data_IF_511019573051
#
_entry.id   IF_511019573051
#
_cell.length_a   1.000
_cell.length_b   1.000
_cell.length_c   1.000
_cell.angle_alpha   90.00
_cell.angle_beta   90.00
_cell.angle_gamma   90.00
#
_symmetry.space_group_name_H-M   'P 1'
#
loop_
_entity.id
_entity.type
_entity.pdbx_description
1 polymer ?
#
# COMPACT_ATOMS: atom_id res chain seq x y z
N UNK A 1 12.37 -14.70 -1.02
CA UNK A 1 12.71 -13.71 -0.57
C UNK A 1 11.35 -12.71 -1.34
N UNK A 2 10.10 -12.38 -0.16
CA UNK A 2 9.37 -11.19 -1.10
C UNK A 2 9.43 -9.66 -0.22
N UNK A 3 10.64 -9.59 0.41
CA UNK A 3 10.73 -8.11 1.13
C UNK A 3 11.36 -7.40 -0.12
N UNK A 4 10.92 -6.12 0.18
CA UNK A 4 11.70 -5.21 -0.99
C UNK A 4 11.65 -3.55 -0.54
N UNK A 5 12.16 -2.47 -1.22
CA UNK A 5 12.05 -1.37 -1.76
C UNK A 5 11.00 -0.95 -2.66
N UNK A 6 9.84 -0.25 -2.42
CA UNK A 6 8.78 0.13 -3.60
C UNK A 6 8.83 1.57 -3.31
N UNK A 7 9.20 2.35 -4.77
CA UNK A 7 8.43 3.44 -4.72
C UNK A 7 7.28 3.18 -5.69
N UNK A 8 5.76 3.92 -4.69
CA UNK A 8 4.23 4.28 -4.75
C UNK A 8 3.72 5.12 -4.91
N UNK A 9 2.84 5.32 -5.93
CA UNK A 9 1.75 6.34 -5.43
C UNK A 9 0.61 6.29 -4.99
N UNK A 10 -0.03 6.72 -4.16
CA UNK A 10 -1.45 7.15 -3.21
C UNK A 10 -2.43 7.95 -4.20
N UNK A 11 -3.26 6.78 -4.63
CA UNK A 11 -4.73 6.99 -5.76
C UNK A 11 -5.71 6.95 -4.90
N UNK A 12 -5.81 6.41 -3.74
CA UNK A 12 -7.57 6.79 -3.28
C UNK A 12 -7.18 7.37 -1.70
N UNK A 13 -8.20 7.60 -0.64
CA UNK A 13 -8.35 7.82 0.13
C UNK A 13 -8.31 6.61 0.76
N UNK A 14 -7.06 6.58 2.50
CA UNK A 14 -7.21 5.31 2.87
C UNK A 14 -8.93 4.62 3.76
N UNK A 15 -8.91 3.31 3.64
CA UNK A 15 -9.56 2.24 4.57
C UNK A 15 -9.13 2.25 6.23
N UNK A 16 -9.94 2.59 6.53
CA UNK A 16 -9.65 2.01 8.28
C UNK A 16 -10.69 0.25 8.23
N UNK A 17 -9.72 -0.42 8.42
CA UNK A 17 -10.28 -2.00 8.82
C UNK A 17 -9.82 -2.27 10.14
N UNK A 18 -10.32 -3.24 10.45
CA UNK A 18 -10.25 -3.43 11.78
C UNK A 18 -9.89 -5.02 12.09
N UNK A 19 -9.00 -5.49 12.87
CA UNK A 19 -8.83 -6.79 12.63
C UNK A 19 -8.09 -7.47 13.88
N UNK A 20 -9.16 -8.19 14.72
CA UNK A 20 -9.85 -8.50 16.17
C UNK A 20 -9.30 -6.56 16.74
N UNK A 21 -8.76 -6.91 17.56
CA UNK A 21 -8.83 -5.23 18.10
C UNK A 21 -7.53 -4.54 17.67
N UNK A 22 -7.16 -4.89 16.15
CA UNK A 22 -6.09 -3.72 15.47
C UNK A 22 -6.60 -2.91 14.89
N UNK A 23 -6.24 -1.80 14.51
CA UNK A 23 -6.80 -1.11 13.30
C UNK A 23 -5.58 -0.86 12.56
N UNK A 24 -6.14 -1.08 11.11
CA UNK A 24 -5.28 -1.14 9.85
C UNK A 24 -5.67 0.17 8.95
N UNK A 25 -4.60 -0.13 8.28
CA UNK A 25 -5.34 1.18 7.33
C UNK A 25 -4.75 0.37 5.79
N UNK A 26 -6.06 0.43 4.68
CA UNK A 26 -5.74 0.00 3.63
C UNK A 26 -5.44 1.10 2.68
N UNK A 27 -4.61 1.16 2.19
CA UNK A 27 -4.38 2.03 0.78
C UNK A 27 -4.42 1.66 -0.60
N UNK A 28 -5.27 1.99 -1.24
CA UNK A 28 -4.84 1.90 -3.08
C UNK A 28 -3.57 2.57 -3.23
N UNK A 29 -2.71 1.77 -4.12
CA UNK A 29 -1.34 2.69 -4.36
C UNK A 29 -1.22 1.76 -5.99
N UNK A 30 -0.23 2.56 -6.25
CA UNK A 30 -0.10 2.29 -8.18
C UNK A 30 1.95 2.15 -7.87
N UNK A 31 2.28 1.32 -8.83
CA UNK A 31 3.59 1.66 -8.80
C UNK A 31 3.97 2.24 -10.19
N UNK A 32 4.67 2.86 -10.55
CA UNK A 32 5.36 3.11 -11.89
C UNK A 32 4.92 2.68 -12.93
N UNK A 33 4.22 3.10 -14.15
CA UNK A 33 3.42 2.14 -15.26
C UNK A 33 4.25 1.48 -15.88
N UNK A 34 3.93 0.40 -16.02
CA UNK A 34 5.02 -0.46 -16.45
C UNK A 34 4.81 -0.49 -18.14
N UNK A 35 5.87 -0.68 -19.06
CA UNK A 35 6.03 -0.41 -20.36
C UNK A 35 5.55 -1.12 -21.26
N UNK A 36 4.83 -2.23 -20.62
CA UNK A 36 3.86 -3.38 -21.21
C UNK A 36 2.33 -3.08 -20.97
N UNK A 37 1.49 -3.39 -22.21
CA UNK A 37 0.48 -3.30 -22.40
C UNK A 37 -0.88 -3.98 -20.94
N UNK A 38 -1.63 -3.82 -20.38
CA UNK A 38 -2.27 -5.05 -19.68
C UNK A 38 -1.19 -5.55 -18.21
N UNK A 39 -0.45 -4.80 -17.51
CA UNK A 39 0.00 -5.46 -16.53
C UNK A 39 -0.83 -4.60 -15.28
N UNK A 40 -1.44 -4.97 -14.31
CA UNK A 40 -2.28 -4.82 -13.15
C UNK A 40 -0.80 -4.33 -12.41
N UNK A 41 -0.85 -2.80 -11.95
CA UNK A 41 0.03 -2.00 -11.16
C UNK A 41 -0.41 -1.63 -10.32
N UNK A 42 -1.68 -1.66 -9.81
CA UNK A 42 -2.41 -1.32 -8.93
C UNK A 42 -2.53 -2.38 -7.34
N UNK A 43 -2.12 -1.92 -6.04
CA UNK A 43 -1.69 -3.06 -5.16
C UNK A 43 -2.09 -2.83 -4.36
N UNK A 44 -2.65 -2.88 -2.99
CA UNK A 44 -3.10 -2.45 -1.76
C UNK A 44 -1.73 -2.60 -0.40
N UNK A 45 -1.87 -1.21 -0.30
CA UNK A 45 -0.77 -0.71 1.30
C UNK A 45 -1.21 -0.77 2.28
N UNK A 46 -0.73 -1.70 3.14
CA UNK A 46 -1.40 -2.22 4.54
C UNK A 46 -0.36 -1.92 5.40
N UNK A 47 -1.20 -0.55 6.58
CA UNK A 47 -0.42 0.14 7.21
C UNK A 47 -0.84 -0.39 8.72
N UNK A 48 0.13 -0.71 9.60
CA UNK A 48 -0.23 -1.68 11.14
C UNK A 48 0.42 0.05 11.73
N UNK A 49 -0.50 -0.04 13.05
CA UNK A 49 0.01 0.71 14.29
C UNK A 49 0.18 2.05 14.30
N UNK A 50 1.88 2.58 14.50
CA UNK A 50 2.00 3.95 14.11
C UNK A 50 1.74 4.94 13.11
N UNK A 51 2.43 3.83 11.96
CA UNK A 51 2.21 4.53 11.00
C UNK A 51 1.13 4.69 9.99
N UNK A 52 -0.26 4.47 11.07
CA UNK A 52 -1.88 5.16 10.59
C UNK A 52 -1.73 5.90 10.68
N UNK A 53 -1.65 6.66 12.22
CA UNK A 53 -1.72 7.97 12.21
C UNK A 53 -1.01 9.10 11.37
N UNK A 54 0.26 8.93 11.39
CA UNK A 54 1.34 9.25 10.27
C UNK A 54 0.72 9.86 8.54
N UNK A 55 0.39 8.65 8.59
CA UNK A 55 -0.24 8.67 6.84
C UNK A 55 -1.46 9.67 7.16
N UNK A 56 -2.26 9.62 8.25
CA UNK A 56 -3.60 10.10 7.96
C UNK A 56 -3.21 11.85 8.75
N UNK A 57 -2.42 11.93 8.95
CA UNK A 57 -1.96 13.26 9.32
C UNK A 57 -1.42 14.29 7.92
N UNK A 58 -0.16 13.05 7.03
CA UNK A 58 0.78 14.13 6.53
C UNK A 58 1.04 13.77 5.20
N UNK A 59 0.00 12.78 4.88
CA UNK A 59 -0.23 12.18 3.01
C UNK A 59 -1.51 12.27 2.65
N UNK A 60 -1.64 12.53 1.17
CA UNK A 60 -2.46 12.88 0.20
C UNK A 60 -2.51 12.11 -0.68
N UNK A 61 -3.64 12.16 -1.54
CA UNK A 61 -4.26 11.41 -2.91
C UNK A 61 -3.07 12.46 -3.91
N UNK A 62 -2.74 11.53 -4.54
CA UNK A 62 -1.15 11.67 -5.48
C UNK A 62 0.02 11.26 -4.66
N UNK A 63 0.44 11.36 -3.55
CA UNK A 63 1.91 11.77 -3.10
C UNK A 63 2.77 10.91 -3.34
N UNK A 64 3.82 10.25 -3.65
CA UNK A 64 4.60 9.63 -3.68
C UNK A 64 5.42 9.41 -2.56
N UNK A 65 5.52 7.79 -2.05
CA UNK A 65 6.13 7.29 -1.02
C UNK A 65 7.08 6.18 -1.47
N UNK A 66 8.21 5.95 -0.45
CA UNK A 66 8.68 4.97 -0.68
C UNK A 66 8.69 4.12 0.71
N UNK A 67 8.18 2.51 0.69
CA UNK A 67 7.58 1.77 1.19
C UNK A 67 8.67 0.48 1.44
N UNK A 68 9.53 0.72 2.41
CA UNK A 68 10.27 -0.80 2.89
C UNK A 68 9.32 -1.80 3.36
N UNK A 69 8.97 -3.20 2.44
CA UNK A 69 7.75 -4.09 2.90
C UNK A 69 7.72 -5.33 2.25
N UNK A 70 6.50 -5.40 2.54
CA UNK A 70 6.83 -7.56 1.93
C UNK A 70 5.73 -7.53 1.04
N UNK A 71 5.55 -7.85 0.22
CA UNK A 71 4.73 -8.54 -0.75
C UNK A 71 3.59 -9.93 -0.24
N UNK A 72 2.48 -9.95 -0.28
CA UNK A 72 2.39 -10.83 -0.22
C UNK A 72 0.92 -11.23 -1.13
N UNK A 73 0.62 -12.30 -1.21
CA UNK A 73 -1.03 -12.50 -2.02
C UNK A 73 -1.88 -13.19 -1.21
N UNK A 74 -3.54 -12.48 -1.33
CA UNK A 74 -4.02 -13.16 -0.42
C UNK A 74 -5.00 -14.18 -1.40
N UNK A 75 -5.85 -15.30 -1.37
CA UNK A 75 -6.11 -15.87 -2.55
C UNK A 75 -7.91 -16.02 -1.77
N UNK A 76 -8.48 -15.43 -2.20
CA UNK A 76 -10.13 -15.28 -1.71
C UNK A 76 -10.60 -16.53 -2.26
N UNK A 77 -12.10 -17.27 -1.48
CA UNK A 77 -12.52 -18.05 -2.48
C UNK A 77 -13.51 -17.60 -3.78
N UNK A 78 -13.29 -17.94 -4.91
CA UNK A 78 -13.39 -18.02 -5.98
C UNK A 78 -12.68 -17.11 -7.01
N UNK A 79 -11.05 -17.38 -6.66
CA UNK A 79 -9.90 -17.08 -7.67
C UNK A 79 -9.93 -15.53 -7.66
N UNK A 80 -10.42 -14.76 -7.13
CA UNK A 80 -9.86 -13.18 -6.64
C UNK A 80 -8.58 -13.26 -5.75
N UNK A 81 -7.61 -13.18 -6.54
CA UNK A 81 -6.53 -12.91 -5.82
C UNK A 81 -6.12 -11.38 -5.78
N UNK A 82 -5.68 -10.85 -4.30
CA UNK A 82 -5.47 -9.89 -3.96
C UNK A 82 -4.18 -9.65 -3.10
N UNK A 83 -3.55 -8.76 -4.23
CA UNK A 83 -2.16 -8.34 -3.65
C UNK A 83 -1.61 -7.48 -2.57
N UNK A 84 -1.23 -7.63 -1.73
CA UNK A 84 -1.06 -6.75 -0.39
C UNK A 84 0.40 -6.32 -0.20
N UNK A 85 0.87 -5.01 -0.02
CA UNK A 85 2.25 -4.56 0.51
C UNK A 85 1.87 -4.20 1.76
N UNK A 86 2.89 -4.92 2.73
CA UNK A 86 2.80 -5.09 4.22
C UNK A 86 3.61 -3.73 4.66
N UNK A 87 4.08 -2.68 5.01
CA UNK A 87 5.10 -1.65 5.14
C UNK A 87 5.27 -1.98 6.20
N UNK A 88 7.13 -2.47 6.50
CA UNK A 88 7.69 -2.19 7.44
C UNK A 88 8.47 -0.62 7.89
N UNK A 89 8.46 0.20 6.70
CA UNK A 89 8.88 1.53 6.70
C UNK A 89 8.10 2.02 5.97
N UNK A 90 7.79 3.59 6.02
CA UNK A 90 6.96 4.61 5.05
C UNK A 90 8.26 5.68 5.24
N UNK A 91 8.76 6.25 4.09
CA UNK A 91 8.96 7.48 3.75
C UNK A 91 8.61 8.53 3.13
N UNK A 92 8.70 9.99 3.58
CA UNK A 92 8.18 10.64 2.21
C UNK A 92 9.24 10.68 1.18
N UNK A 93 8.67 10.75 -0.32
CA UNK A 93 9.50 10.76 -0.95
C UNK A 93 9.35 12.23 -2.07
N UNK A 94 7.74 12.17 -2.89
CA UNK A 94 7.47 13.47 -3.28
C UNK A 94 5.86 13.73 -2.69
N UNK A 95 5.31 15.00 -2.04
CA UNK A 95 4.09 15.33 -1.08
C UNK A 95 3.81 16.69 -1.95
N UNK A 96 2.05 16.38 -2.28
CA UNK A 96 1.73 17.69 -2.65
C UNK A 96 1.03 18.71 -1.41
#
# INVERSE_FOLDING_TARGET
MNHGIFLVKVMEKPINLSYGENLVLKILVKFAKPRKKNVKNEIYLILWGGFREDFINFYKIKDYLLIEGIITSKVYKESQEEINLIAKRVYPFLLD
#
